data_IF_262968107973
#
_entry.id   IF_262968107973
#
_cell.length_a   1.000
_cell.length_b   1.000
_cell.length_c   1.000
_cell.angle_alpha   90.00
_cell.angle_beta   90.00
_cell.angle_gamma   90.00
#
_symmetry.space_group_name_H-M   'P 1'
#
loop_
_entity.id
_entity.type
_entity.pdbx_description
1 polymer ?
#
# COMPACT_ATOMS: atom_id res chain seq x y z
N UNK A 1 -6.47 7.92 -8.57
CA UNK A 1 -6.62 9.32 -8.17
C UNK A 1 -7.28 10.04 -7.06
N UNK A 2 -8.77 9.65 -7.27
CA UNK A 2 -10.03 9.13 -6.40
C UNK A 2 -10.19 8.95 -4.83
N UNK A 3 -9.21 7.78 -4.89
CA UNK A 3 -8.56 7.37 -3.40
C UNK A 3 -7.67 8.21 -2.79
N UNK A 4 -6.68 8.54 -3.90
CA UNK A 4 -5.73 9.21 -3.33
C UNK A 4 -6.23 10.95 -2.61
N UNK A 5 -7.35 11.77 -3.26
CA UNK A 5 -8.20 12.46 -2.67
C UNK A 5 -9.11 12.45 -1.76
N UNK A 6 -9.54 11.32 -1.42
CA UNK A 6 -10.22 10.71 -0.07
C UNK A 6 -9.13 11.05 0.90
N UNK A 7 -7.66 10.13 0.60
CA UNK A 7 -6.87 9.70 1.60
C UNK A 7 -6.39 11.14 2.19
N UNK A 8 -5.98 11.89 1.12
CA UNK A 8 -5.58 13.38 1.79
C UNK A 8 -6.80 14.61 2.09
N UNK A 9 -7.96 14.61 1.87
CA UNK A 9 -8.77 15.52 2.14
C UNK A 9 -9.30 15.04 3.55
N UNK A 10 -9.46 13.57 3.75
CA UNK A 10 -9.14 13.15 5.42
C UNK A 10 -7.74 13.74 6.58
N UNK A 11 -7.18 13.70 6.19
CA UNK A 11 -5.93 13.74 6.80
C UNK A 11 -5.84 15.58 6.85
N UNK A 12 -6.22 16.26 6.03
CA UNK A 12 -6.73 17.56 5.79
C UNK A 12 -7.75 17.98 7.14
N UNK A 13 -8.79 17.33 6.87
CA UNK A 13 -9.92 17.65 8.14
C UNK A 13 -9.44 17.17 8.94
N UNK A 14 -8.65 16.17 9.44
CA UNK A 14 -7.77 15.56 10.54
C UNK A 14 -7.13 16.89 11.24
N UNK A 15 -6.32 17.13 10.69
CA UNK A 15 -5.02 18.27 10.63
C UNK A 15 -6.00 19.33 11.32
N UNK A 16 -6.98 20.51 10.18
CA UNK A 16 -7.93 21.33 10.75
C UNK A 16 -8.70 21.37 12.16
N UNK A 17 -8.95 19.74 12.77
CA UNK A 17 -9.51 19.57 13.64
C UNK A 17 -8.64 19.90 15.01
N UNK A 18 -7.67 19.00 14.77
CA UNK A 18 -7.01 19.23 15.62
C UNK A 18 -6.07 20.66 15.89
N UNK A 19 -5.56 21.23 14.92
CA UNK A 19 -5.25 22.63 14.63
C UNK A 19 -6.57 23.91 15.82
N UNK A 20 -7.75 23.44 15.49
CA UNK A 20 -8.57 23.95 16.37
C UNK A 20 -8.57 23.73 17.75
N UNK A 21 -8.13 22.27 18.20
CA UNK A 21 -8.31 21.50 19.53
C UNK A 21 -6.68 22.16 20.46
N UNK A 22 -5.49 22.38 19.38
CA UNK A 22 -4.38 23.20 19.42
C UNK A 22 -4.58 24.55 20.12
N UNK A 23 -5.54 25.57 19.65
CA UNK A 23 -5.84 26.93 19.85
C UNK A 23 -6.59 27.03 20.90
N UNK A 24 -7.21 25.85 21.39
CA UNK A 24 -8.07 25.48 23.04
C UNK A 24 -7.15 25.35 23.73
N UNK A 25 -5.80 24.67 23.67
CA UNK A 25 -4.94 24.17 24.40
C UNK A 25 -4.08 25.14 24.54
N UNK A 26 -3.84 26.75 24.24
CA UNK A 26 -2.98 27.45 24.32
C UNK A 26 -3.79 28.39 25.10
N UNK A 27 -5.09 28.78 24.83
CA UNK A 27 -6.29 29.51 25.56
C UNK A 27 -6.07 28.89 27.26
N UNK A 28 -6.11 27.56 27.59
CA UNK A 28 -6.46 27.36 28.50
C UNK A 28 -4.81 27.55 29.49
N UNK A 29 -3.73 27.76 28.62
CA UNK A 29 -2.31 27.82 29.18
C UNK A 29 -2.35 28.94 29.47
N UNK A 30 -3.28 30.23 29.24
CA UNK A 30 -2.75 31.62 29.48
C UNK A 30 -3.99 31.91 31.02
N UNK A 31 -4.96 30.39 31.67
CA UNK A 31 -5.03 30.92 32.62
C UNK A 31 -4.65 29.92 33.80
N UNK A 32 -3.59 28.79 34.13
CA UNK A 32 -3.48 28.06 34.87
C UNK A 32 -1.56 27.63 34.59
N UNK A 33 -1.08 27.30 36.02
CA UNK A 33 0.65 27.09 36.07
C UNK A 33 0.82 25.67 35.15
N UNK A 34 2.12 25.73 35.46
CA UNK A 34 3.10 24.49 35.69
C UNK A 34 3.39 23.11 34.58
N UNK A 35 1.69 22.88 35.17
CA UNK A 35 1.55 20.97 34.28
C UNK A 35 1.16 21.15 32.82
N UNK A 36 1.14 22.62 32.35
CA UNK A 36 1.36 22.49 30.83
C UNK A 36 2.35 22.74 29.86
N UNK A 37 3.80 22.54 31.00
CA UNK A 37 5.09 21.91 30.11
C UNK A 37 5.50 19.95 30.21
N UNK A 38 4.24 19.56 30.33
CA UNK A 38 4.48 18.15 30.35
C UNK A 38 4.32 17.47 29.59
N UNK A 39 3.40 18.02 28.57
CA UNK A 39 2.28 18.02 27.35
C UNK A 39 3.21 18.38 26.25
N UNK A 40 3.90 17.72 25.71
CA UNK A 40 4.14 18.83 23.66
C UNK A 40 2.80 19.23 23.17
N UNK A 41 2.86 20.73 22.97
CA UNK A 41 1.85 21.33 22.49
C UNK A 41 1.83 20.96 20.62
N UNK A 42 1.14 21.15 20.25
CA UNK A 42 0.97 21.00 18.83
C UNK A 42 2.02 21.89 18.26
N UNK A 43 2.95 21.62 16.99
CA UNK A 43 3.63 22.99 16.65
C UNK A 43 3.07 22.85 15.25
N UNK A 44 3.58 24.21 14.47
CA UNK A 44 2.94 24.30 13.02
C UNK A 44 3.85 23.18 12.25
N UNK A 45 5.41 22.79 12.85
CA UNK A 45 5.33 21.44 11.95
C UNK A 45 4.93 20.37 12.35
N UNK A 46 4.13 20.13 13.17
CA UNK A 46 3.26 19.35 13.20
C UNK A 46 1.99 18.90 12.37
N UNK A 47 1.32 20.22 12.43
CA UNK A 47 0.50 20.17 11.30
C UNK A 47 0.86 21.09 10.06
N UNK A 48 1.80 20.07 9.10
CA UNK A 48 2.11 20.67 8.03
C UNK A 48 1.27 20.79 6.75
N UNK A 49 0.48 21.37 6.77
CA UNK A 49 -0.60 21.83 6.15
C UNK A 49 0.04 21.92 4.23
N UNK A 50 1.16 22.48 4.48
CA UNK A 50 1.48 22.86 3.67
C UNK A 50 2.63 21.67 2.70
N UNK A 51 3.07 20.88 3.55
CA UNK A 51 3.73 19.82 3.08
C UNK A 51 2.54 18.44 2.59
N UNK A 52 1.37 18.28 3.69
CA UNK A 52 0.29 17.76 3.14
C UNK A 52 -0.46 18.37 1.22
N UNK A 53 -0.62 19.50 1.40
CA UNK A 53 -1.16 20.02 0.19
C UNK A 53 0.32 19.65 -0.86
N UNK A 54 1.18 19.78 -0.68
CA UNK A 54 2.32 19.16 -1.83
C UNK A 54 2.40 18.01 -1.73
N UNK A 55 2.41 17.21 -1.47
CA UNK A 55 2.20 15.53 -1.10
C UNK A 55 1.46 14.81 -2.60
N UNK A 56 1.86 13.73 -3.24
CA UNK A 56 1.26 13.70 -4.59
C UNK A 56 1.46 12.24 -4.92
N UNK A 57 1.42 11.51 -3.74
CA UNK A 57 1.90 9.87 -3.43
C UNK A 57 0.97 9.45 -2.21
N UNK A 58 0.09 8.42 -2.36
CA UNK A 58 0.06 7.68 -0.99
C UNK A 58 0.56 7.34 -0.13
N UNK A 59 1.83 7.13 -0.47
CA UNK A 59 3.31 7.11 0.32
C UNK A 59 3.21 8.25 1.54
N UNK A 60 3.11 9.51 0.68
CA UNK A 60 3.66 10.18 1.63
C UNK A 60 2.55 10.76 2.27
N UNK A 61 1.29 10.39 1.92
CA UNK A 61 0.08 11.02 2.81
C UNK A 61 0.03 9.98 3.72
N UNK A 62 0.40 8.48 3.83
CA UNK A 62 0.47 7.36 4.84
C UNK A 62 1.57 8.11 6.08
N UNK A 63 2.78 8.55 5.45
CA UNK A 63 4.15 9.07 6.26
C UNK A 63 3.18 9.73 7.05
N UNK A 64 2.84 11.24 6.71
CA UNK A 64 2.46 12.43 7.42
C UNK A 64 1.27 11.99 8.38
N UNK A 65 0.21 10.96 8.21
CA UNK A 65 -0.32 10.37 9.04
C UNK A 65 0.12 9.42 9.92
N UNK A 66 0.89 8.91 9.16
CA UNK A 66 1.84 7.92 10.40
C UNK A 66 3.02 8.96 11.68
N UNK A 67 4.01 9.63 10.92
CA UNK A 67 3.89 10.68 12.29
C UNK A 67 2.80 10.99 12.47
N UNK A 68 2.02 11.93 12.51
CA UNK A 68 0.78 12.24 12.95
C UNK A 68 0.51 11.41 14.29
N UNK A 69 0.17 10.43 14.28
CA UNK A 69 -0.44 9.43 14.82
C UNK A 69 0.65 9.19 15.84
N UNK A 70 1.89 8.98 15.50
CA UNK A 70 2.78 8.66 16.66
C UNK A 70 3.14 9.86 18.14
N UNK A 71 2.91 11.09 17.39
CA UNK A 71 2.94 11.84 18.25
C UNK A 71 2.09 12.45 19.12
N UNK A 72 0.15 12.21 18.50
CA UNK A 72 -0.63 12.85 18.88
C UNK A 72 -2.05 11.70 19.04
N UNK A 73 -1.30 10.48 18.94
CA UNK A 73 -2.63 9.52 19.34
C UNK A 73 -3.18 9.89 20.42
N UNK A 74 -2.89 10.67 21.88
CA UNK A 74 -3.15 10.52 22.95
C UNK A 74 -3.94 11.48 22.67
N UNK A 75 -4.21 12.83 22.18
CA UNK A 75 -4.58 13.83 21.97
C UNK A 75 -6.15 13.50 21.13
N UNK A 76 -6.37 13.11 20.41
CA UNK A 76 -7.54 12.54 19.64
C UNK A 76 -8.55 12.37 19.93
N UNK A 77 -8.80 11.78 21.09
CA UNK A 77 -10.23 11.13 22.14
C UNK A 77 -10.31 12.45 22.94
N UNK A 78 -9.28 13.34 23.13
CA UNK A 78 -9.31 14.70 23.77
C UNK A 78 -9.65 15.93 22.98
N UNK A 79 -9.55 15.85 21.41
CA UNK A 79 -9.63 16.75 21.04
C UNK A 79 -11.37 16.24 19.99
N UNK A 80 -11.63 15.33 20.08
CA UNK A 80 -13.02 14.35 20.21
C UNK A 80 -14.17 14.94 20.79
N UNK A 81 -13.64 14.76 22.72
CA UNK A 81 -14.16 15.28 23.36
C UNK A 81 -14.91 16.94 23.14
N UNK A 82 -13.40 17.37 23.03
CA UNK A 82 -13.93 19.16 23.07
C UNK A 82 -14.86 19.22 22.09
N UNK A 83 -15.01 18.61 20.72
CA UNK A 83 -15.74 18.87 19.31
C UNK A 83 -16.96 18.99 19.70
N UNK A 84 -17.78 17.48 20.78
CA UNK A 84 -18.42 17.29 21.10
C UNK A 84 -19.51 18.75 22.47
N UNK A 85 -17.91 19.12 23.01
CA UNK A 85 -18.96 20.10 24.02
C UNK A 85 -18.96 21.25 22.90
N UNK A 86 -18.30 21.87 22.23
CA UNK A 86 -18.60 22.59 21.16
C UNK A 86 -19.92 22.84 20.44
N UNK A 87 -19.95 21.67 20.00
CA UNK A 87 -21.37 20.89 19.36
C UNK A 87 -22.40 20.87 20.41
N UNK A 88 -22.19 20.88 21.42
CA UNK A 88 -23.52 20.66 22.47
C UNK A 88 -23.94 22.27 22.85
N UNK A 89 -22.73 22.79 22.96
CA UNK A 89 -22.72 24.39 23.35
C UNK A 89 -23.60 25.33 22.58
N UNK A 90 -23.43 25.10 20.94
CA UNK A 90 -24.15 25.70 20.05
C UNK A 90 -25.00 25.30 19.35
N UNK A 91 -25.66 23.95 20.18
CA UNK A 91 -27.26 23.83 19.71
C UNK A 91 -27.72 24.01 21.20
N UNK A 92 -27.37 24.42 22.27
CA UNK A 92 -27.85 25.07 23.82
C UNK A 92 -28.20 26.41 23.48
N UNK A 93 -27.09 27.19 22.14
CA UNK A 93 -27.34 28.32 22.17
C UNK A 93 -28.11 29.03 21.06
N UNK A 94 -28.65 28.19 20.27
CA UNK A 94 -29.49 28.12 19.34
C UNK A 94 -30.76 27.04 19.54
N UNK A 95 -30.99 26.67 20.49
CA UNK A 95 -32.25 26.24 21.14
C UNK A 95 -32.55 27.84 22.11
N UNK A 96 -31.80 28.39 22.79
CA UNK A 96 -32.10 29.70 23.35
C UNK A 96 -32.40 30.69 22.69
N UNK A 97 -31.83 30.70 21.60
CA UNK A 97 -32.00 31.74 20.60
C UNK A 97 -33.76 31.68 19.83
N UNK A 98 -34.09 30.71 19.94
CA UNK A 98 -35.38 30.03 19.21
C UNK A 98 -36.37 30.28 20.05
N UNK A 99 -36.04 30.11 21.48
CA UNK A 99 -36.95 30.15 22.57
C UNK A 99 -36.94 31.65 22.84
N UNK A 100 -36.16 32.68 22.84
CA UNK A 100 -36.51 34.08 22.73
C UNK A 100 -37.15 34.88 21.67
N UNK A 101 -36.86 33.87 20.56
CA UNK A 101 -37.43 34.42 19.04
C UNK A 101 -39.27 34.40 18.92
N UNK A 102 -39.35 33.09 20.17
CA UNK A 102 -40.88 32.83 20.48
C UNK A 102 -41.39 33.90 21.51
N UNK A 103 -41.01 33.85 22.18
CA UNK A 103 -41.00 34.83 23.43
C UNK A 103 -41.67 36.26 22.70
N UNK A 104 -40.25 37.06 22.06
CA UNK A 104 -40.62 37.94 21.65
C UNK A 104 -42.10 38.04 20.32
N UNK A 105 -42.74 37.25 19.94
CA UNK A 105 -43.95 37.07 18.98
C UNK A 105 -45.19 36.72 19.13
N UNK A 106 -45.34 36.57 20.83
CA UNK A 106 -46.62 36.22 21.93
C UNK A 106 -46.80 37.90 22.52
N UNK A 107 -47.58 38.53 22.21
CA UNK A 107 -48.41 39.68 23.36
C UNK A 107 -49.73 38.95 23.31
N UNK A 108 -50.29 38.12 24.69
CA UNK A 108 -51.11 37.61 24.89
C UNK A 108 -50.48 37.23 26.36
N UNK A 109 -51.74 37.59 27.23
CA UNK A 109 -51.44 37.09 28.93
C UNK A 109 -52.15 35.54 29.03
N UNK A 110 -51.19 34.76 29.68
CA UNK A 110 -51.00 33.90 30.64
C UNK A 110 -49.95 33.66 31.53
N UNK A 111 -49.79 33.35 32.89
CA UNK A 111 -48.53 32.94 33.32
C UNK A 111 -47.81 31.42 33.57
N UNK A 112 -46.61 31.60 33.26
CA UNK A 112 -45.90 30.71 33.31
C UNK A 112 -46.43 28.72 33.69
N UNK A 113 -45.83 28.03 33.63
CA UNK A 113 -44.76 27.34 33.99
C UNK A 113 -43.23 27.51 34.16
N UNK A 114 -43.23 27.91 35.61
CA UNK A 114 -41.84 27.58 35.81
C UNK A 114 -41.40 26.19 36.14
N UNK A 115 -40.63 25.81 34.99
CA UNK A 115 -40.14 23.90 35.30
C UNK A 115 -38.56 24.47 35.02
N UNK A 116 -37.80 24.90 35.92
CA UNK A 116 -36.29 24.54 35.88
C UNK A 116 -35.47 25.31 34.43
N UNK A 117 -34.48 26.04 35.49
CA UNK A 117 -33.41 26.12 35.60
C UNK A 117 -32.98 24.39 35.28
N UNK A 118 -33.28 23.95 33.74
CA UNK A 118 -32.70 22.83 33.30
C UNK A 118 -30.65 23.08 33.70
N UNK A 119 -30.43 22.03 34.46
CA UNK A 119 -29.19 22.61 35.40
C UNK A 119 -28.41 23.35 34.34
N UNK A 120 -27.62 23.98 34.50
CA UNK A 120 -25.97 24.59 34.69
C UNK A 120 -25.82 23.12 34.69
N UNK A 121 -25.62 22.43 33.69
CA UNK A 121 -25.02 20.96 33.81
C UNK A 121 -23.96 21.41 33.97
N UNK A 122 -23.70 21.28 34.60
CA UNK A 122 -21.96 21.59 35.48
C UNK A 122 -20.80 21.28 34.54
N UNK A 123 -20.21 21.66 34.27
CA UNK A 123 -19.48 21.65 32.61
C UNK A 123 -18.44 20.17 33.14
N UNK A 124 -18.23 20.33 33.83
CA UNK A 124 -17.38 19.15 34.15
C UNK A 124 -18.50 17.81 34.18
N UNK A 125 -19.65 17.86 34.75
CA UNK A 125 -20.70 16.36 34.44
C UNK A 125 -20.77 16.58 33.06
N UNK A 126 -21.07 17.30 31.97
CA UNK A 126 -21.16 16.99 30.60
C UNK A 126 -20.37 16.60 29.72
N UNK A 127 -18.78 17.17 30.38
CA UNK A 127 -17.71 16.51 29.95
C UNK A 127 -17.34 14.73 30.27
N UNK A 128 -17.96 14.14 31.51
CA UNK A 128 -17.89 13.17 32.09
C UNK A 128 -18.69 12.18 31.23
N UNK A 129 -20.13 12.75 31.13
CA UNK A 129 -21.41 12.22 29.95
C UNK A 129 -20.54 11.84 28.78
N UNK A 130 -20.00 12.94 27.74
CA UNK A 130 -19.51 12.58 26.69
C UNK A 130 -18.41 11.88 26.79
N UNK A 131 -17.40 12.20 27.83
CA UNK A 131 -16.25 10.78 27.96
C UNK A 131 -17.27 9.48 28.14
N UNK A 132 -17.97 9.41 28.74
CA UNK A 132 -18.63 7.69 28.97
C UNK A 132 -19.25 8.00 27.88
N UNK A 133 -19.69 8.83 26.63
CA UNK A 133 -20.31 8.22 25.50
C UNK A 133 -19.58 8.07 24.45
N UNK A 134 -18.10 8.28 24.33
CA UNK A 134 -17.06 8.47 23.70
C UNK A 134 -16.40 6.99 23.87
N UNK A 135 -16.54 6.50 25.21
CA UNK A 135 -16.44 4.93 25.52
C UNK A 135 -14.76 5.49 26.13
N UNK A 136 -13.98 6.74 26.22
CA UNK A 136 -12.79 6.90 26.40
C UNK A 136 -12.31 6.45 28.24
N UNK A 137 -12.78 5.27 27.73
CA UNK A 137 -11.70 4.35 29.10
C UNK A 137 -10.38 4.89 28.81
N UNK A 138 -9.64 4.83 30.06
CA UNK A 138 -8.37 4.57 30.06
C UNK A 138 -8.16 3.50 29.41
N UNK A 139 -8.15 3.04 28.20
CA UNK A 139 -7.70 1.86 27.66
C UNK A 139 -6.39 1.40 27.72
N UNK A 140 -6.77 0.29 28.76
CA UNK A 140 -5.04 -0.29 28.62
C UNK A 140 -4.31 -0.18 27.50
N UNK A 141 -3.23 0.18 26.71
CA UNK A 141 -2.66 0.29 25.51
C UNK A 141 -2.48 -0.82 24.94
N UNK A 142 -3.49 -1.04 23.83
CA UNK A 142 -2.98 -2.30 23.27
C UNK A 142 -1.46 -2.50 22.72
N UNK A 143 -1.46 -3.47 23.32
CA UNK A 143 0.21 -3.18 23.34
C UNK A 143 1.28 -2.27 23.85
N UNK A 144 1.34 -1.42 24.42
CA UNK A 144 2.34 -0.39 24.75
C UNK A 144 3.80 -0.76 23.85
N UNK A 145 3.51 0.70 22.69
CA UNK A 145 4.53 0.91 21.75
C UNK A 145 5.74 1.03 22.91
N UNK A 146 7.01 0.27 22.48
CA UNK A 146 8.37 0.71 23.10
C UNK A 146 9.05 2.19 23.16
N UNK A 147 8.07 2.82 22.43
CA UNK A 147 7.99 4.36 22.16
C UNK A 147 7.14 5.25 22.91
N UNK A 148 5.80 4.59 23.83
CA UNK A 148 5.26 5.11 24.77
C UNK A 148 6.18 5.15 26.16
N UNK A 149 6.35 3.69 26.63
CA UNK A 149 7.43 3.59 27.49
C UNK A 149 8.16 4.20 27.50
N UNK A 150 9.27 4.55 26.40
CA UNK A 150 10.27 5.66 26.73
C UNK A 150 9.83 7.31 26.65
N UNK A 151 8.38 7.54 26.61
CA UNK A 151 7.65 8.35 26.85
C UNK A 151 7.50 9.05 28.05
N UNK A 152 6.90 7.79 28.57
CA UNK A 152 6.43 7.61 30.07
C UNK A 152 7.73 8.13 31.19
N UNK A 153 9.24 7.42 30.83
CA UNK A 153 10.12 7.45 31.42
C UNK A 153 10.57 8.51 31.08
N UNK A 154 10.07 9.50 30.44
CA UNK A 154 10.64 10.96 30.11
C UNK A 154 12.04 11.50 29.72
N UNK A 155 12.36 9.81 28.46
CA UNK A 155 13.34 9.99 28.10
C UNK A 155 13.39 11.18 26.35
N UNK A 156 12.75 11.99 26.89
CA UNK A 156 12.70 12.66 25.49
C UNK A 156 13.39 14.01 26.04
N UNK A 157 13.61 14.10 26.90
CA UNK A 157 14.87 15.18 27.86
C UNK A 157 15.99 14.73 27.41
N UNK A 158 16.38 12.93 27.51
CA UNK A 158 17.72 12.66 26.75
C UNK A 158 18.07 12.80 25.49
N UNK A 159 17.17 12.86 24.90
CA UNK A 159 17.24 12.89 23.37
C UNK A 159 16.93 13.68 22.76
N UNK A 160 16.82 15.30 22.95
CA UNK A 160 16.90 16.51 22.97
C UNK A 160 18.04 16.61 23.30
N UNK A 161 19.64 16.00 23.89
CA UNK A 161 20.59 16.26 24.24
C UNK A 161 21.85 15.69 23.05
N UNK A 162 21.07 14.59 21.87
CA UNK A 162 21.64 14.19 20.87
C UNK A 162 22.22 15.03 19.88
N UNK A 163 21.51 16.21 19.77
CA UNK A 163 21.96 17.26 19.25
C UNK A 163 20.69 17.80 17.79
N UNK A 164 21.05 16.65 17.07
CA UNK A 164 19.80 17.53 15.52
C UNK A 164 18.44 16.91 16.07
N UNK A 165 17.26 17.77 15.67
CA UNK A 165 16.09 17.39 15.53
C UNK A 165 15.56 16.49 14.05
N UNK A 166 14.93 15.84 14.01
CA UNK A 166 14.77 15.05 12.74
C UNK A 166 14.48 15.87 11.52
N UNK A 167 13.95 16.89 11.70
CA UNK A 167 13.50 17.87 10.65
C UNK A 167 15.04 18.43 10.27
N UNK A 168 15.77 18.88 11.41
CA UNK A 168 17.34 19.27 10.76
C UNK A 168 17.96 18.29 10.44
N UNK A 169 18.25 17.03 10.54
CA UNK A 169 18.44 15.88 9.85
C UNK A 169 17.73 15.47 8.42
N UNK A 170 16.50 16.11 8.21
CA UNK A 170 16.06 16.08 7.17
C UNK A 170 16.21 16.61 5.95
N UNK A 171 16.34 18.37 6.20
CA UNK A 171 17.16 19.61 5.61
C UNK A 171 18.79 19.32 4.98
N UNK A 172 19.39 18.20 6.00
CA UNK A 172 20.66 17.98 6.03
C UNK A 172 21.15 17.12 4.66
N UNK A 173 20.18 15.57 5.17
CA UNK A 173 20.16 14.53 4.06
C UNK A 173 19.23 15.00 2.57
N UNK A 174 18.43 16.21 2.43
CA UNK A 174 17.90 16.16 1.20
C UNK A 174 18.64 17.32 0.71
N UNK A 175 19.73 18.41 1.38
CA UNK A 175 20.88 19.15 0.72
C UNK A 175 21.77 18.36 -0.07
N UNK A 176 22.18 17.09 0.72
CA UNK A 176 23.13 16.00 0.81
C UNK A 176 24.51 17.08 1.12
N UNK A 177 24.08 17.97 2.00
CA UNK A 177 25.46 18.65 3.06
C UNK A 177 24.94 18.88 4.08
N UNK A 178 25.80 19.55 5.11
CA UNK A 178 25.90 19.54 6.71
C UNK A 178 24.92 21.00 6.76
N UNK A 179 23.69 21.32 6.43
CA UNK A 179 23.41 22.62 6.23
C UNK A 179 22.92 23.31 7.88
N UNK A 180 22.51 22.45 8.76
CA UNK A 180 22.57 22.86 9.95
C UNK A 180 23.60 21.64 10.73
N UNK A 181 24.19 22.40 11.64
CA UNK A 181 25.23 21.92 12.59
C UNK A 181 24.60 21.40 13.44
N UNK A 182 25.22 20.51 14.36
CA UNK A 182 24.59 19.26 15.31
C UNK A 182 25.25 20.61 17.24
N UNK A 183 23.88 20.59 17.63
CA UNK A 183 24.18 21.56 19.41
C UNK A 183 25.15 20.04 19.60
N UNK A 184 25.92 20.36 20.16
CA UNK A 184 26.91 19.62 21.07
C UNK A 184 26.56 19.40 22.72
N UNK A 185 26.27 18.29 23.49
CA UNK A 185 26.32 18.26 24.59
C UNK A 185 27.39 18.26 25.72
N UNK A 186 27.60 19.56 26.82
CA UNK A 186 28.73 19.46 27.35
C UNK A 186 29.58 17.89 27.98
N UNK A 187 28.20 17.34 28.39
CA UNK A 187 27.87 16.54 29.23
C UNK A 187 28.52 14.82 28.65
N UNK A 188 29.35 13.99 28.96
CA UNK A 188 29.44 12.78 28.79
C UNK A 188 28.14 12.24 28.68
N UNK A 189 27.28 11.15 27.13
CA UNK A 189 26.53 10.37 27.23
C UNK A 189 25.98 9.33 28.47
N UNK A 190 27.47 8.82 28.93
CA UNK A 190 27.22 8.02 30.05
C UNK A 190 26.46 8.48 31.14
N UNK A 191 27.51 10.19 31.76
CA UNK A 191 26.60 10.44 33.04
C UNK A 191 25.68 11.20 32.84
N UNK A 192 25.52 11.49 31.44
CA UNK A 192 23.69 12.07 31.05
C UNK A 192 22.77 11.12 31.46
N UNK A 193 23.01 10.07 31.46
CA UNK A 193 22.42 8.73 31.34
C UNK A 193 21.32 8.51 32.26
N UNK A 194 22.35 9.19 33.59
CA UNK A 194 22.53 8.31 35.40
C UNK A 194 21.11 9.39 36.07
N UNK A 195 20.83 10.91 35.13
CA UNK A 195 19.53 11.31 35.80
C UNK A 195 18.51 10.42 35.34
N UNK A 196 18.25 9.59 34.21
CA UNK A 196 17.25 8.54 33.87
C UNK A 196 17.16 7.30 34.43
N UNK A 197 17.65 6.93 35.21
CA UNK A 197 17.72 5.61 35.54
C UNK A 197 16.37 5.61 36.01
N UNK A 198 15.90 4.71 36.02
CA UNK A 198 14.33 4.38 36.57
C UNK A 198 13.60 2.83 36.27
N UNK A 199 12.47 2.50 37.36
CA UNK A 199 12.37 1.13 37.38
C UNK A 199 12.24 0.23 35.96
N UNK A 200 11.99 1.06 35.28
CA UNK A 200 11.77 0.31 33.49
C UNK A 200 13.12 0.28 33.29
N UNK A 201 13.84 0.88 33.35
CA UNK A 201 15.44 1.50 32.65
C UNK A 201 16.39 1.38 33.74
N UNK A 202 16.84 0.11 34.26
CA UNK A 202 17.72 0.26 35.73
C UNK A 202 18.88 0.21 35.59
N UNK A 203 19.72 0.57 34.38
CA UNK A 203 20.80 0.72 34.13
C UNK A 203 20.90 1.93 33.27
N UNK A 204 22.44 2.59 32.66
CA UNK A 204 22.65 3.62 32.56
C UNK A 204 22.86 3.08 30.52
N UNK A 205 23.06 1.37 30.66
CA UNK A 205 23.00 0.98 29.19
C UNK A 205 21.60 0.80 28.83
N UNK A 206 20.71 0.43 29.79
CA UNK A 206 19.43 0.19 29.42
C UNK A 206 19.00 1.84 28.86
N UNK A 207 18.96 2.45 29.68
CA UNK A 207 18.18 4.03 29.68
C UNK A 207 19.09 4.34 27.90
N UNK A 208 20.35 4.31 28.03
CA UNK A 208 21.04 4.58 26.27
C UNK A 208 20.55 3.79 25.05
N UNK A 209 20.14 2.41 25.54
CA UNK A 209 19.52 1.92 24.43
C UNK A 209 17.89 2.17 24.43
N UNK A 210 17.25 2.58 25.05
CA UNK A 210 16.13 2.96 25.28
C UNK A 210 15.75 4.25 24.58
N UNK A 211 17.01 5.45 24.73
CA UNK A 211 17.25 6.61 24.18
C UNK A 211 17.63 6.47 22.67
N UNK A 212 18.41 5.89 22.29
CA UNK A 212 18.54 5.27 20.45
C UNK A 212 17.35 4.59 20.00
N UNK A 213 16.84 4.21 20.59
CA UNK A 213 15.32 3.55 19.65
C UNK A 213 14.68 4.92 19.72
N UNK A 214 14.37 5.75 20.63
CA UNK A 214 13.14 6.45 20.89
C UNK A 214 13.89 7.50 20.08
N UNK A 215 14.95 7.94 19.79
CA UNK A 215 15.74 9.02 18.77
C UNK A 215 15.88 8.31 17.12
N UNK A 216 16.31 6.98 17.17
CA UNK A 216 15.94 6.54 16.04
C UNK A 216 14.39 6.44 15.21
N UNK A 217 13.44 5.88 16.29
CA UNK A 217 11.76 6.15 15.87
C UNK A 217 11.65 7.54 15.34
N UNK A 218 11.85 8.47 16.16
CA UNK A 218 11.63 9.96 15.60
C UNK A 218 12.26 10.41 14.33
N UNK A 219 13.58 9.89 14.36
CA UNK A 219 14.29 10.49 12.57
C UNK A 219 13.54 9.93 11.97
N UNK A 220 13.14 8.23 11.79
CA UNK A 220 12.24 7.74 11.16
C UNK A 220 11.25 7.64 10.92
N UNK A 221 10.20 8.68 11.71
CA UNK A 221 9.51 9.64 11.39
C UNK A 221 9.52 10.43 10.86
N UNK A 222 9.86 11.47 10.48
CA UNK A 222 10.68 12.69 9.84
C UNK A 222 10.21 12.38 8.31
N UNK A 223 9.04 12.58 7.75
CA UNK A 223 8.52 12.60 6.33
C UNK A 223 9.35 12.91 5.19
N UNK A 224 10.54 13.99 5.60
CA UNK A 224 11.38 14.42 4.35
C UNK A 224 13.46 13.36 4.57
N UNK A 225 13.08 12.65 5.78
CA UNK A 225 14.28 12.09 6.22
C UNK A 225 13.32 10.54 5.10
N UNK A 226 12.15 10.25 4.93
CA UNK A 226 11.40 9.19 4.28
C UNK A 226 11.67 9.44 3.36
N UNK A 227 11.27 10.94 2.86
CA UNK A 227 11.24 11.21 1.17
C UNK A 227 12.83 11.13 0.63
N UNK A 228 13.48 11.55 1.09
CA UNK A 228 15.38 11.07 0.60
C UNK A 228 15.73 9.90 0.45
N UNK A 229 15.51 9.00 1.58
CA UNK A 229 16.07 7.75 1.76
C UNK A 229 15.20 6.68 0.91
N UNK A 230 13.85 6.97 0.92
CA UNK A 230 12.65 5.96 -0.23
C UNK A 230 13.08 5.91 -1.55
N UNK A 231 13.66 7.34 -2.17
CA UNK A 231 14.10 7.45 -3.22
C UNK A 231 15.64 6.70 -3.49
N UNK A 232 16.91 7.10 -2.51
CA UNK A 232 17.48 6.07 -2.87
C UNK A 232 17.73 4.74 -2.80
N UNK A 233 16.58 4.30 -1.72
CA UNK A 233 16.39 3.25 -1.80
C UNK A 233 16.01 2.51 -2.79
N UNK A 234 14.80 3.19 -3.33
CA UNK A 234 14.30 2.63 -4.66
C UNK A 234 15.11 2.46 -6.08
N UNK A 235 16.06 3.88 -5.69
CA UNK A 235 17.01 3.59 -6.95
C UNK A 235 18.33 2.70 -7.10
N UNK A 236 18.49 2.55 -5.48
CA UNK A 236 19.53 2.25 -5.48
C UNK A 236 19.58 0.40 -5.22
N UNK A 237 18.48 0.01 -5.02
CA UNK A 237 18.11 -1.51 -4.83
C UNK A 237 18.43 -2.74 -5.85
N UNK A 238 19.00 -3.26 -5.52
CA UNK A 238 18.80 -5.06 -6.22
C UNK A 238 18.51 -6.15 -5.45
N UNK A 239 18.37 -6.96 -6.55
CA UNK A 239 17.67 -8.44 -5.94
C UNK A 239 18.92 -9.29 -6.36
N UNK A 240 18.96 -10.11 -5.03
CA UNK A 240 19.66 -10.98 -5.28
C UNK A 240 18.78 -12.88 -5.08
N UNK A 241 19.04 -13.33 -5.82
CA UNK A 241 17.85 -14.60 -5.97
C UNK A 241 18.58 -15.99 -5.76
N UNK A 242 18.07 -17.06 -4.92
CA UNK A 242 18.61 -18.35 -5.54
C UNK A 242 17.66 -18.95 -5.18
N UNK A 243 18.03 -20.94 -5.47
CA UNK A 243 16.94 -21.73 -5.49
C UNK A 243 16.76 -21.92 -3.67
N UNK A 244 16.13 -22.54 -3.23
CA UNK A 244 15.94 -23.47 -2.19
C UNK A 244 16.28 -24.64 -2.05
N UNK A 245 16.67 -25.63 -1.36
CA UNK A 245 16.85 -26.90 -1.70
C UNK A 245 15.66 -27.85 -2.68
N UNK A 246 14.43 -27.09 -2.08
CA UNK A 246 13.56 -27.32 -3.49
C UNK A 246 13.18 -26.95 -4.41
N UNK A 247 13.92 -26.05 -4.64
CA UNK A 247 14.05 -25.29 -6.14
C UNK A 247 15.25 -25.78 -6.60
N UNK A 248 15.86 -26.26 -6.28
CA UNK A 248 16.92 -26.49 -6.67
C UNK A 248 16.91 -27.97 -8.00
N UNK A 249 15.98 -28.89 -7.03
CA UNK A 249 14.96 -30.02 -8.34
C UNK A 249 13.99 -29.39 -8.91
N UNK A 250 13.31 -28.68 -8.65
CA UNK A 250 11.58 -27.91 -9.04
C UNK A 250 11.94 -27.51 -10.41
N UNK A 251 12.93 -26.01 -10.05
CA UNK A 251 13.19 -25.23 -11.34
C UNK A 251 14.27 -26.09 -12.38
N UNK A 252 13.42 -26.81 -13.30
CA UNK A 252 14.33 -27.32 -14.68
C UNK A 252 14.02 -25.91 -15.36
N UNK A 253 14.36 -26.20 -17.02
CA UNK A 253 14.49 -25.27 -18.23
C UNK A 253 13.05 -25.52 -18.54
N UNK A 254 12.30 -26.01 -18.31
CA UNK A 254 10.86 -25.61 -18.51
C UNK A 254 10.03 -24.77 -18.19
N UNK A 255 10.64 -24.82 -16.23
CA UNK A 255 9.52 -23.78 -15.62
C UNK A 255 10.06 -22.58 -15.60
N UNK A 256 9.02 -21.49 -15.54
CA UNK A 256 8.86 -20.09 -15.98
C UNK A 256 9.98 -19.09 -15.38
N UNK A 257 10.45 -19.45 -14.05
CA UNK A 257 11.56 -18.75 -13.48
C UNK A 257 12.74 -19.65 -13.59
N UNK A 258 13.03 -20.49 -14.15
CA UNK A 258 14.23 -21.06 -15.02
C UNK A 258 15.48 -19.79 -15.56
N UNK A 259 15.17 -18.86 -15.68
CA UNK A 259 16.03 -17.84 -16.13
C UNK A 259 16.39 -17.25 -15.57
N UNK A 260 15.71 -16.78 -14.21
CA UNK A 260 15.93 -16.11 -13.31
C UNK A 260 16.65 -16.90 -11.92
N UNK A 261 16.80 -18.29 -12.06
CA UNK A 261 17.12 -19.23 -11.29
C UNK A 261 18.26 -18.66 -9.97
N UNK A 262 19.75 -18.30 -10.80
CA UNK A 262 20.62 -16.91 -10.14
C UNK A 262 20.48 -15.71 -10.45
N UNK A 263 19.90 -14.70 -9.55
CA UNK A 263 20.27 -13.42 -9.36
C UNK A 263 21.06 -13.11 -8.62
N UNK A 264 22.15 -12.12 -9.27
CA UNK A 264 23.24 -11.33 -8.24
C UNK A 264 23.44 -9.98 -8.57
N UNK A 265 22.91 -9.36 -7.58
CA UNK A 265 22.63 -7.41 -7.60
C UNK A 265 22.16 -7.08 -9.05
N UNK A 266 20.72 -7.90 -9.37
CA UNK A 266 19.58 -7.12 -10.43
C UNK A 266 19.00 -5.92 -10.08
N UNK A 267 19.29 -4.83 -10.81
CA UNK A 267 18.36 -3.84 -10.40
C UNK A 267 17.36 -3.42 -10.29
N UNK A 268 16.73 -3.19 -9.26
CA UNK A 268 15.41 -3.19 -9.41
C UNK A 268 14.39 -2.67 -10.64
N UNK A 269 14.59 -1.51 -11.04
CA UNK A 269 14.66 -0.81 -12.42
C UNK A 269 14.59 -1.54 -13.43
N UNK A 270 15.28 -2.67 -13.56
CA UNK A 270 15.76 -3.86 -14.32
C UNK A 270 14.56 -4.55 -15.12
N UNK A 271 14.04 -4.97 -13.61
CA UNK A 271 13.14 -5.79 -14.03
C UNK A 271 11.86 -5.43 -15.09
N UNK A 272 11.17 -6.16 -15.85
CA UNK A 272 10.67 -6.22 -17.14
C UNK A 272 9.77 -7.24 -17.20
N UNK A 273 8.46 -6.66 -17.37
CA UNK A 273 7.31 -7.36 -18.15
C UNK A 273 6.70 -8.29 -16.74
N UNK A 274 6.83 -9.79 -16.91
CA UNK A 274 6.02 -10.54 -16.14
C UNK A 274 7.24 -11.20 -15.13
N UNK A 275 8.51 -11.11 -15.06
CA UNK A 275 9.50 -11.12 -14.77
C UNK A 275 9.77 -11.50 -13.10
N UNK A 276 8.74 -10.00 -12.49
CA UNK A 276 9.27 -10.28 -11.01
C UNK A 276 7.92 -10.96 -10.69
N UNK A 277 6.98 -11.45 -11.51
CA UNK A 277 5.89 -11.97 -10.84
C UNK A 277 6.11 -13.66 -10.79
N UNK A 278 7.28 -13.70 -11.84
CA UNK A 278 7.47 -15.40 -11.39
C UNK A 278 8.17 -15.87 -10.13
N UNK A 279 9.50 -14.68 -9.81
CA UNK A 279 10.39 -14.56 -9.01
C UNK A 279 9.29 -14.71 -7.83
N UNK A 280 8.18 -13.87 -7.44
CA UNK A 280 7.52 -13.78 -6.37
C UNK A 280 7.06 -15.04 -6.32
N UNK A 281 5.89 -15.21 -7.04
CA UNK A 281 5.32 -16.84 -7.13
C UNK A 281 6.07 -18.18 -6.66
N UNK A 282 7.41 -18.20 -7.16
CA UNK A 282 8.53 -19.35 -6.36
C UNK A 282 8.78 -19.10 -5.10
N UNK A 283 8.89 -17.69 -4.88
CA UNK A 283 9.22 -17.51 -3.13
C UNK A 283 8.07 -17.69 -2.78
N UNK A 284 7.29 -17.89 -2.77
CA UNK A 284 5.59 -17.93 -2.33
C UNK A 284 5.44 -19.74 -2.30
N UNK A 285 5.73 -19.93 -3.46
CA UNK A 285 5.85 -21.57 -3.65
C UNK A 285 7.02 -22.64 -2.64
N UNK A 286 7.86 -21.44 -2.36
CA UNK A 286 9.04 -21.69 -1.75
C UNK A 286 10.58 -22.61 -2.30
N UNK A 287 10.22 -22.16 -3.60
CA UNK A 287 11.18 -22.82 -4.68
C UNK A 287 12.30 -21.71 -4.56
N UNK A 288 12.48 -20.74 -3.95
CA UNK A 288 13.48 -19.28 -4.59
C UNK A 288 13.53 -18.55 -2.86
N UNK A 289 14.48 -18.11 -2.65
CA UNK A 289 14.91 -16.88 -1.90
C UNK A 289 15.62 -15.78 -2.22
N UNK A 290 14.86 -14.97 -2.17
CA UNK A 290 15.12 -12.94 -2.72
C UNK A 290 15.50 -12.41 -1.13
N UNK A 291 16.75 -11.63 -1.38
CA UNK A 291 17.59 -11.02 -0.61
C UNK A 291 17.23 -9.65 -1.26
N UNK A 292 16.76 -8.55 -1.09
CA UNK A 292 17.33 -6.76 -1.09
C UNK A 292 18.31 -6.17 -0.79
N UNK A 293 19.32 -5.73 -1.53
CA UNK A 293 20.57 -4.84 -0.95
C UNK A 293 20.94 -3.79 -1.90
N UNK A 294 20.95 -2.39 -0.77
CA UNK A 294 21.17 -2.01 -1.31
C UNK A 294 22.78 -1.14 -1.63
N UNK A 295 23.45 -2.16 -0.94
CA UNK A 295 25.22 -1.65 -1.28
C UNK A 295 25.54 -2.63 -2.16
N UNK A 296 26.39 -2.53 -3.11
CA UNK A 296 27.60 -3.64 -3.52
C UNK A 296 28.13 -3.95 -2.56
N UNK A 297 28.50 -5.90 -3.07
CA UNK A 297 29.15 -6.31 -2.12
C UNK A 297 30.85 -5.66 -2.06
N UNK A 298 31.22 -5.19 -3.15
CA UNK A 298 32.33 -4.52 -3.13
C UNK A 298 32.38 -2.71 -2.89
N UNK A 299 31.64 -2.53 -2.46
CA UNK A 299 31.73 -0.78 -1.80
C UNK A 299 32.86 -0.69 -0.84
N UNK A 300 33.42 0.03 -1.08
CA UNK A 300 34.20 0.75 0.23
C UNK A 300 33.22 1.69 1.59
N UNK A 301 31.87 1.97 0.98
CA UNK A 301 31.32 2.87 1.53
C UNK A 301 29.62 2.37 1.48
N UNK A 302 29.47 2.90 2.22
CA UNK A 302 27.83 1.69 2.15
C UNK A 302 26.66 3.27 2.40
N UNK A 303 25.73 3.05 1.89
CA UNK A 303 25.10 4.29 2.01
C UNK A 303 24.46 4.58 3.35
N UNK A 304 24.63 4.06 4.11
CA UNK A 304 24.29 3.87 5.66
C UNK A 304 25.74 5.05 6.09
N UNK A 305 27.01 4.72 6.04
CA UNK A 305 28.12 5.68 6.30
C UNK A 305 27.67 6.62 5.35
N UNK A 306 27.08 6.39 4.02
CA UNK A 306 26.84 8.63 3.76
C UNK A 306 25.92 9.04 4.30
N UNK A 307 24.70 8.33 4.90
CA UNK A 307 24.37 9.31 6.08
C UNK A 307 24.50 9.61 7.08
N UNK A 308 25.70 9.00 8.12
CA UNK A 308 26.34 9.19 9.34
C UNK A 308 26.93 10.47 9.04
N UNK A 309 27.23 10.68 8.17
CA UNK A 309 28.32 11.98 7.80
C UNK A 309 27.13 13.14 7.75
N UNK A 310 26.27 13.01 7.32
CA UNK A 310 25.23 14.23 7.75
C UNK A 310 24.41 14.32 8.92
N UNK A 311 24.89 13.49 10.26
CA UNK A 311 24.70 13.34 11.32
C UNK A 311 25.76 13.31 11.94
N UNK A 312 27.39 14.02 12.10
CA UNK A 312 28.96 13.63 12.57
C UNK A 312 29.31 15.07 12.78
N UNK A 313 29.66 15.21 13.89
CA UNK A 313 30.67 16.34 14.15
C UNK A 313 32.26 16.75 14.05
N UNK A 314 32.54 16.94 13.03
CA UNK A 314 33.76 17.04 12.96
C UNK A 314 34.79 17.67 13.85
N UNK A 315 34.83 16.72 15.17
CA UNK A 315 35.76 17.30 16.36
C UNK A 315 36.47 16.27 16.99
N UNK A 316 37.72 16.20 17.54
CA UNK A 316 38.45 14.93 18.02
C UNK A 316 38.44 15.00 19.36
N UNK A 317 37.24 15.96 20.30
CA UNK A 317 37.19 15.92 21.77
C UNK A 317 36.55 14.23 22.29
N UNK A 318 36.71 13.38 23.17
CA UNK A 318 36.58 12.27 23.95
C UNK A 318 35.06 12.53 23.69
N UNK A 319 34.75 13.74 24.69
CA UNK A 319 32.94 13.59 24.58
C UNK A 319 32.02 13.47 22.77
N UNK A 320 32.72 14.23 22.22
CA UNK A 320 32.11 14.29 20.82
C UNK A 320 32.10 13.04 20.44
N UNK A 321 33.69 12.34 20.41
CA UNK A 321 33.34 10.62 19.48
C UNK A 321 33.03 10.27 20.39
N UNK A 322 32.25 10.05 21.62
CA UNK A 322 30.99 9.30 21.89
C UNK A 322 29.77 9.50 21.93
N UNK A 323 29.54 10.70 21.53
CA UNK A 323 28.27 11.08 21.17
C UNK A 323 28.16 10.95 19.44
N UNK A 324 29.09 10.92 18.81
CA UNK A 324 29.13 10.31 17.75
C UNK A 324 28.93 9.05 17.06
N UNK A 325 29.42 7.97 18.21
CA UNK A 325 29.12 6.59 18.18
C UNK A 325 27.26 6.59 18.30
N UNK A 326 27.42 7.10 19.39
CA UNK A 326 25.65 7.07 19.92
C UNK A 326 24.80 7.98 18.50
N UNK A 327 24.61 8.50 18.13
CA UNK A 327 24.21 9.44 16.49
C UNK A 327 24.34 8.37 15.70
N UNK A 328 25.64 8.00 15.32
CA UNK A 328 25.91 6.50 14.18
C UNK A 328 24.74 5.18 14.28
N UNK A 329 24.78 4.85 15.76
CA UNK A 329 23.66 3.65 16.42
C UNK A 329 22.42 3.79 15.56
N UNK A 330 22.23 5.29 16.12
CA UNK A 330 20.66 5.88 15.96
C UNK A 330 20.39 5.04 14.09
N UNK A 331 21.41 6.16 13.66
CA UNK A 331 21.07 5.96 12.33
C UNK A 331 21.16 4.22 11.80
N UNK A 332 22.00 3.32 12.37
CA UNK A 332 21.77 2.40 11.84
C UNK A 332 20.96 1.31 12.46
N UNK A 333 20.27 1.87 13.48
CA UNK A 333 18.76 1.29 13.82
C UNK A 333 17.80 1.87 13.03
N UNK A 334 17.81 3.13 12.99
CA UNK A 334 16.70 3.58 11.60
C UNK A 334 16.23 3.07 10.44
N UNK A 335 17.81 2.81 9.57
CA UNK A 335 17.79 2.54 8.64
C UNK A 335 17.27 0.71 8.26
N UNK A 336 18.35 0.27 9.32
CA UNK A 336 17.83 -1.05 9.37
C UNK A 336 16.64 -1.44 10.00
N UNK A 337 16.23 -1.24 10.93
CA UNK A 337 14.58 -2.08 11.55
C UNK A 337 13.73 -0.80 11.46
N UNK A 338 13.42 0.05 10.93
CA UNK A 338 12.59 0.87 10.48
C UNK A 338 12.33 1.10 8.98
N UNK A 339 13.11 1.90 8.53
CA UNK A 339 12.74 2.60 6.89
C UNK A 339 13.45 1.00 5.82
N UNK A 340 14.45 0.22 5.89
CA UNK A 340 14.47 -0.90 4.77
C UNK A 340 13.38 -1.94 4.99
N UNK A 341 12.78 -2.22 6.03
CA UNK A 341 12.01 -2.92 5.83
C UNK A 341 10.31 -2.34 5.23
N UNK A 342 10.23 -1.31 5.18
CA UNK A 342 9.54 -0.51 5.19
C UNK A 342 9.03 -0.14 3.35
N UNK A 343 10.39 0.24 3.12
CA UNK A 343 10.40 0.47 1.99
C UNK A 343 10.85 -0.68 0.81
N UNK A 344 11.30 -1.74 1.27
CA UNK A 344 11.45 -2.83 1.19
C UNK A 344 10.02 -3.66 0.19
N UNK A 345 8.86 -3.52 0.84
CA UNK A 345 7.77 -3.89 1.07
C UNK A 345 6.82 -2.74 0.43
N UNK A 346 6.74 -1.75 -0.07
CA UNK A 346 6.44 -0.91 -1.16
C UNK A 346 7.14 -0.74 -2.11
N UNK A 347 8.19 -1.41 -2.24
CA UNK A 347 9.07 -1.65 -3.41
C UNK A 347 8.34 -2.90 -3.94
N UNK A 348 8.34 -4.14 -3.35
CA UNK A 348 7.51 -5.28 -3.52
C UNK A 348 6.47 -5.01 -4.05
N UNK A 349 5.39 -4.54 -3.43
CA UNK A 349 4.28 -3.70 -4.11
C UNK A 349 4.27 -2.94 -5.39
N UNK A 350 5.02 -1.91 -5.43
CA UNK A 350 4.89 -1.51 -6.81
C UNK A 350 5.53 -2.74 -7.99
N UNK A 351 6.62 -3.49 -7.80
CA UNK A 351 7.60 -4.41 -8.98
C UNK A 351 5.86 -5.39 -8.95
N UNK A 352 4.96 -5.83 -8.19
CA UNK A 352 4.11 -7.00 -8.36
C UNK A 352 2.98 -5.95 -9.29
N UNK A 353 2.68 -4.87 -8.97
CA UNK A 353 1.77 -4.31 -9.63
C UNK A 353 1.78 -4.03 -10.92
N UNK A 354 3.40 -3.33 -11.44
CA UNK A 354 4.05 -2.91 -12.55
C UNK A 354 3.31 -4.55 -13.43
N UNK A 355 4.26 -5.68 -13.07
CA UNK A 355 3.80 -6.76 -13.59
C UNK A 355 2.75 -7.32 -13.73
N UNK A 356 1.73 -6.92 -12.91
CA UNK A 356 0.21 -7.19 -13.25
C UNK A 356 -0.60 -6.65 -14.12
N UNK A 357 0.02 -5.25 -13.89
CA UNK A 357 -0.41 -4.36 -15.37
C UNK A 357 -0.45 -4.73 -16.02
N UNK A 358 0.76 -5.07 -16.40
CA UNK A 358 1.82 -5.76 -17.63
C UNK A 358 1.02 -6.92 -18.55
N UNK A 359 0.77 -8.01 -17.32
CA UNK A 359 -0.30 -9.16 -17.71
C UNK A 359 -1.62 -9.00 -17.86
N UNK A 360 -2.20 -7.98 -17.14
CA UNK A 360 -3.69 -8.28 -17.48
C UNK A 360 -3.43 -7.15 -18.88
N UNK A 361 -2.54 -6.25 -19.65
CA UNK A 361 -2.46 -5.86 -20.65
C UNK A 361 -2.28 -7.01 -21.91
N UNK A 362 -1.33 -7.89 -21.34
CA UNK A 362 -1.45 -8.57 -22.68
C UNK A 362 -2.91 -9.59 -22.54
N UNK A 363 -3.16 -9.76 -21.63
CA UNK A 363 -4.62 -10.81 -21.38
C UNK A 363 -5.71 -9.81 -22.18
N UNK A 364 -5.55 -8.66 -22.49
CA UNK A 364 -6.68 -7.62 -22.84
C UNK A 364 -6.50 -7.89 -24.25
N UNK A 365 -4.73 -7.69 -24.91
CA UNK A 365 -4.64 -7.53 -26.68
C UNK A 365 -5.20 -8.95 -26.94
N UNK A 366 -4.79 -9.82 -26.45
CA UNK A 366 -5.13 -11.38 -26.87
C UNK A 366 -6.45 -11.54 -27.18
N UNK A 367 -7.18 -10.77 -26.10
CA UNK A 367 -8.60 -10.96 -26.21
C UNK A 367 -9.16 -10.12 -27.08
N UNK A 368 -8.97 -8.90 -27.46
CA UNK A 368 -9.07 -7.85 -28.54
C UNK A 368 -8.99 -7.85 -29.72
N UNK A 369 -7.76 -9.18 -29.97
CA UNK A 369 -7.32 -9.15 -31.15
C UNK A 369 -8.21 -10.69 -31.49
N UNK A 370 -8.54 -11.98 -30.71
CA UNK A 370 -9.89 -12.51 -31.00
C UNK A 370 -11.41 -11.84 -31.31
N UNK A 371 -11.18 -11.07 -30.95
CA UNK A 371 -13.00 -10.18 -31.26
C UNK A 371 -12.39 -9.45 -32.45
N UNK A 372 -11.75 -9.06 -33.01
CA UNK A 372 -11.43 -8.05 -33.54
C UNK A 372 -11.26 -8.94 -35.04
N UNK A 373 -11.35 -10.51 -35.30
CA UNK A 373 -11.41 -10.96 -36.27
C UNK A 373 -12.62 -11.09 -37.23
N UNK A 374 -12.42 -10.19 -38.10
CA UNK A 374 -13.53 -10.00 -39.30
C UNK A 374 -14.48 -11.25 -39.70
N UNK A 375 -15.42 -11.52 -39.56
CA UNK A 375 -16.45 -12.60 -40.32
C UNK A 375 -15.41 -13.05 -41.40
N UNK A 376 -15.52 -14.43 -41.59
CA UNK A 376 -15.06 -14.60 -42.35
C UNK A 376 -15.42 -14.19 -44.17
N UNK A 377 -15.11 -14.09 -44.99
CA UNK A 377 -15.75 -13.78 -46.88
C UNK A 377 -15.12 -14.58 -47.51
N UNK A 378 -15.90 -15.84 -48.82
CA UNK A 378 -15.45 -16.06 -49.79
C UNK A 378 -14.36 -15.09 -50.75
N UNK A 379 -13.40 -15.32 -51.25
CA UNK A 379 -12.37 -14.32 -51.62
C UNK A 379 -13.16 -13.38 -53.08
N UNK A 380 -13.15 -12.37 -53.05
CA UNK A 380 -13.65 -11.45 -54.50
C UNK A 380 -13.44 -12.12 -55.43
N UNK A 381 -13.69 -12.50 -56.56
CA UNK A 381 -13.76 -12.58 -58.22
C UNK A 381 -13.67 -11.09 -57.82
N UNK A 382 -12.63 -10.35 -58.36
CA UNK A 382 -12.53 -8.84 -58.81
C UNK A 382 -13.43 -8.01 -59.42
N UNK A 383 -14.47 -8.48 -59.78
CA UNK A 383 -15.70 -7.94 -60.55
C UNK A 383 -17.08 -7.54 -59.70
N UNK A 384 -16.88 -8.09 -58.31
CA UNK A 384 -17.94 -7.97 -57.76
C UNK A 384 -17.76 -6.80 -56.56
N UNK A 385 -18.35 -5.69 -57.36
CA UNK A 385 -18.71 -3.69 -57.09
C UNK A 385 -19.56 -3.99 -56.18
N UNK A 386 -20.83 -4.91 -55.80
CA UNK A 386 -21.60 -5.41 -54.71
C UNK A 386 -21.29 -6.08 -53.48
N UNK A 387 -20.89 -4.87 -52.14
CA UNK A 387 -21.22 -5.14 -51.36
C UNK A 387 -21.96 -6.14 -51.03
N UNK A 388 -22.39 -7.32 -51.25
CA UNK A 388 -23.63 -7.93 -51.38
C UNK A 388 -23.03 -8.88 -49.83
N UNK A 389 -24.02 -8.09 -48.78
CA UNK A 389 -24.18 -8.63 -47.41
C UNK A 389 -24.47 -9.88 -47.20
N UNK A 390 -24.55 -10.73 -47.88
CA UNK A 390 -25.05 -12.18 -48.17
C UNK A 390 -24.21 -13.04 -47.22
N UNK A 391 -24.96 -13.72 -46.29
CA UNK A 391 -23.98 -14.48 -45.15
C UNK A 391 -23.37 -15.32 -45.92
N UNK A 392 -22.23 -16.48 -45.35
CA UNK A 392 -21.93 -17.44 -45.79
C UNK A 392 -22.44 -18.39 -45.11
N UNK A 393 -22.98 -19.88 -45.87
CA UNK A 393 -23.24 -20.72 -45.26
C UNK A 393 -22.08 -21.78 -44.62
N UNK A 394 -22.20 -22.10 -43.75
CA UNK A 394 -21.16 -22.69 -42.92
C UNK A 394 -21.06 -23.95 -42.30
N UNK A 395 -20.54 -25.17 -42.83
CA UNK A 395 -20.64 -26.65 -42.24
C UNK A 395 -19.45 -26.63 -41.29
N UNK A 396 -19.98 -26.76 -40.03
CA UNK A 396 -19.21 -27.55 -39.11
C UNK A 396 -18.87 -28.53 -39.01
N UNK A 397 -17.50 -28.95 -38.59
CA UNK A 397 -17.48 -30.29 -38.37
C UNK A 397 -16.82 -30.02 -37.15
N UNK A 398 -17.08 -31.14 -36.04
CA UNK A 398 -16.32 -30.96 -34.88
C UNK A 398 -15.50 -32.58 -34.47
N UNK A 399 -14.36 -32.77 -34.60
CA UNK A 399 -13.71 -34.14 -34.38
C UNK A 399 -13.16 -34.36 -32.72
N UNK A 400 -13.26 -35.49 -32.48
CA UNK A 400 -12.72 -35.86 -30.84
C UNK A 400 -11.48 -37.04 -31.34
N UNK A 401 -10.43 -36.86 -30.39
CA UNK A 401 -9.14 -38.08 -30.91
C UNK A 401 -9.38 -39.38 -29.93
N UNK A 402 -10.36 -39.06 -29.35
CA UNK A 402 -11.00 -40.89 -28.70
C UNK A 402 -12.01 -41.11 -29.31
N UNK A 403 -11.68 -42.52 -29.77
CA UNK A 403 -12.58 -43.57 -31.04
C UNK A 403 -14.12 -43.46 -30.41
N UNK A 404 -14.23 -43.13 -29.26
CA UNK A 404 -15.48 -43.63 -28.19
C UNK A 404 -16.54 -41.92 -28.52
N UNK A 405 -15.62 -41.27 -29.03
CA UNK A 405 -16.73 -39.90 -28.91
C UNK A 405 -17.01 -39.93 -30.59
N UNK A 406 -17.94 -39.76 -30.82
CA UNK A 406 -18.40 -39.13 -32.26
C UNK A 406 -18.12 -37.96 -32.42
N UNK A 407 -18.07 -37.74 -34.16
CA UNK A 407 -17.84 -36.54 -34.60
C UNK A 407 -19.30 -36.64 -35.12
N UNK A 408 -19.11 -34.74 -34.98
CA UNK A 408 -20.29 -34.35 -35.42
C UNK A 408 -20.48 -32.96 -36.47
N UNK A 409 -20.98 -32.79 -37.57
CA UNK A 409 -21.28 -31.99 -38.11
C UNK A 409 -22.59 -30.94 -37.99
N UNK A 410 -22.67 -30.02 -38.37
CA UNK A 410 -23.75 -28.92 -38.08
C UNK A 410 -23.85 -27.98 -39.11
N UNK A 411 -24.94 -27.89 -40.44
CA UNK A 411 -24.76 -26.50 -41.23
C UNK A 411 -25.60 -25.39 -40.70
N UNK A 412 -24.97 -24.31 -40.69
CA UNK A 412 -25.81 -23.04 -40.57
C UNK A 412 -26.16 -22.36 -41.82
N UNK A 413 -27.46 -21.29 -41.72
CA UNK A 413 -27.77 -20.44 -42.80
C UNK A 413 -26.23 -19.09 -42.83
N UNK A 414 -26.87 -18.73 -44.11
CA UNK A 414 -26.00 -17.34 -43.88
C UNK A 414 -26.43 -16.43 -42.81
N UNK A 415 -27.63 -16.35 -42.19
CA UNK A 415 -28.12 -15.87 -41.05
C UNK A 415 -27.39 -16.25 -39.71
N UNK A 416 -26.74 -17.04 -39.65
CA UNK A 416 -26.66 -18.02 -38.66
C UNK A 416 -27.36 -19.16 -37.70
N UNK A 417 -28.51 -19.44 -38.35
CA UNK A 417 -29.56 -20.43 -37.70
C UNK A 417 -29.50 -21.86 -38.61
N UNK A 418 -29.33 -22.55 -37.61
CA UNK A 418 -29.31 -24.03 -37.55
C UNK A 418 -29.75 -24.71 -38.79
N UNK A 419 -29.62 -24.88 -39.66
CA UNK A 419 -30.50 -25.82 -40.78
C UNK A 419 -30.53 -27.02 -40.55
N UNK A 420 -29.62 -27.91 -40.20
CA UNK A 420 -29.13 -29.46 -39.92
C UNK A 420 -27.91 -30.15 -39.37
N UNK A 421 -28.26 -31.26 -39.18
CA UNK A 421 -26.75 -31.76 -37.98
C UNK A 421 -26.75 -33.40 -38.62
N UNK A 422 -25.63 -34.01 -38.35
CA UNK A 422 -25.26 -35.32 -38.67
C UNK A 422 -24.69 -35.47 -37.75
N UNK A 423 -24.62 -36.73 -37.06
CA UNK A 423 -23.78 -37.96 -36.27
C UNK A 423 -22.68 -38.56 -37.03
N UNK A 424 -21.63 -38.90 -36.65
CA UNK A 424 -20.65 -39.17 -37.78
C UNK A 424 -19.46 -40.29 -36.30
N UNK A 425 -20.35 -41.23 -36.13
CA UNK A 425 -19.32 -42.27 -34.83
C UNK A 425 -17.85 -42.38 -35.30
N UNK A 426 -17.85 -43.11 -36.44
CA UNK A 426 -17.12 -43.60 -37.04
C UNK A 426 -15.50 -42.94 -37.89
N UNK A 427 -16.01 -41.45 -37.96
CA UNK A 427 -15.28 -40.68 -39.11
C UNK A 427 -13.91 -40.81 -38.44
N UNK A 428 -12.99 -41.07 -37.05
CA UNK A 428 -11.71 -41.21 -37.00
C UNK A 428 -11.30 -43.05 -36.62
N UNK A 429 -11.87 -43.46 -37.07
CA UNK A 429 -11.34 -45.25 -37.06
C UNK A 429 -9.76 -45.21 -37.87
N UNK A 430 -9.26 -45.83 -37.33
CA UNK A 430 -8.23 -46.16 -38.46
C UNK A 430 -8.19 -47.40 -39.58
N UNK A 431 -8.05 -47.10 -40.71
CA UNK A 431 -8.57 -48.48 -41.17
C UNK A 431 -7.65 -49.41 -41.34
N UNK A 432 -6.60 -48.81 -40.70
CA UNK A 432 -5.48 -50.42 -40.39
C UNK A 432 -6.08 -51.91 -39.70
N UNK A 433 -7.15 -50.97 -38.94
CA UNK A 433 -7.21 -52.72 -37.51
C UNK A 433 -8.39 -53.31 -37.92
N UNK A 434 -9.28 -53.39 -39.17
CA UNK A 434 -10.20 -54.34 -39.68
C UNK A 434 -11.03 -53.70 -40.90
N UNK A 435 -11.07 -54.56 -41.40
CA UNK A 435 -12.28 -54.52 -43.09
C UNK A 435 -13.47 -53.94 -42.51
N UNK A 436 -13.97 -54.34 -41.34
CA UNK A 436 -15.32 -54.06 -40.91
C UNK A 436 -15.34 -52.44 -40.64
N UNK A 437 -13.98 -52.00 -39.73
CA UNK A 437 -13.41 -50.32 -39.80
C UNK A 437 -13.40 -49.70 -40.89
N UNK A 438 -13.62 -50.18 -41.73
CA UNK A 438 -13.43 -49.67 -43.19
C UNK A 438 -14.73 -49.23 -43.59
N UNK A 439 -15.05 -50.03 -43.68
CA UNK A 439 -16.84 -50.08 -44.03
C UNK A 439 -17.74 -49.36 -43.30
N UNK A 440 -17.50 -49.24 -41.91
CA UNK A 440 -17.83 -47.95 -41.08
C UNK A 440 -17.81 -46.41 -41.20
N UNK A 441 -16.03 -46.65 -41.27
CA UNK A 441 -16.01 -45.08 -42.02
C UNK A 441 -15.85 -44.72 -43.27
N UNK A 442 -15.98 -45.71 -44.80
CA UNK A 442 -16.84 -45.08 -45.86
C UNK A 442 -18.38 -44.70 -45.73
N UNK A 443 -18.92 -45.41 -44.94
CA UNK A 443 -20.27 -45.15 -44.60
C UNK A 443 -20.29 -43.66 -44.06
N UNK A 444 -19.59 -43.22 -43.29
CA UNK A 444 -19.70 -41.99 -42.55
C UNK A 444 -19.12 -41.25 -43.72
N UNK A 445 -18.61 -41.45 -44.62
CA UNK A 445 -17.71 -40.42 -45.70
C UNK A 445 -18.66 -40.00 -46.68
N UNK A 446 -19.54 -41.25 -46.93
CA UNK A 446 -20.98 -41.41 -47.84
C UNK A 446 -21.54 -40.28 -47.27
N UNK A 447 -22.13 -40.42 -46.09
CA UNK A 447 -23.16 -39.25 -45.15
C UNK A 447 -22.42 -37.95 -45.38
N UNK A 448 -21.21 -37.80 -45.08
CA UNK A 448 -21.04 -36.39 -45.22
C UNK A 448 -20.84 -36.27 -46.83
N UNK A 449 -20.91 -36.84 -47.85
CA UNK A 449 -20.37 -36.59 -49.36
C UNK A 449 -22.05 -36.36 -49.54
N UNK A 450 -22.93 -36.96 -49.51
CA UNK A 450 -24.50 -36.34 -49.55
C UNK A 450 -25.01 -35.22 -48.87
N UNK A 451 -24.32 -34.94 -47.66
CA UNK A 451 -24.85 -34.04 -47.01
C UNK A 451 -24.06 -32.39 -47.30
N UNK A 452 -23.02 -33.12 -47.86
CA UNK A 452 -22.61 -31.25 -48.19
C UNK A 452 -23.28 -31.20 -49.90
N UNK A 453 -23.67 -32.39 -50.63
CA UNK A 453 -24.18 -32.16 -52.16
C UNK A 453 -25.46 -32.17 -51.82
N UNK A 454 -26.22 -31.83 -50.75
CA UNK A 454 -27.65 -31.44 -50.56
C UNK A 454 -28.16 -29.96 -49.86
N UNK A 455 -27.03 -30.34 -48.99
CA UNK A 455 -26.88 -28.60 -48.17
C UNK A 455 -26.11 -27.47 -48.82
N UNK A 456 -25.56 -27.78 -49.77
CA UNK A 456 -24.10 -26.95 -50.37
C UNK A 456 -23.95 -25.65 -49.42
N UNK A 457 -22.81 -25.97 -48.57
CA UNK A 457 -22.28 -25.09 -47.71
C UNK A 457 -21.31 -24.59 -48.31
N UNK A 458 -20.60 -23.33 -48.18
CA UNK A 458 -20.16 -22.17 -48.65
C UNK A 458 -18.55 -22.40 -48.10
N UNK A 459 -18.68 -22.97 -47.31
CA UNK A 459 -17.39 -22.80 -46.44
C UNK A 459 -17.31 -24.09 -45.46
N UNK A 460 -16.23 -24.91 -45.20
CA UNK A 460 -15.90 -25.68 -43.60
C UNK A 460 -15.64 -25.03 -43.03
N UNK A 461 -15.79 -25.24 -41.48
CA UNK A 461 -14.98 -24.92 -40.21
C UNK A 461 -14.90 -26.59 -39.61
N UNK A 462 -13.49 -26.63 -39.54
CA UNK A 462 -13.29 -28.03 -38.62
C UNK A 462 -12.68 -27.77 -37.18
N UNK A 463 -13.24 -27.94 -36.35
CA UNK A 463 -12.67 -27.79 -34.84
C UNK A 463 -11.97 -29.26 -34.34
N UNK A 464 -10.98 -29.17 -33.11
CA UNK A 464 -10.64 -30.14 -32.41
C UNK A 464 -11.30 -30.41 -30.85
N UNK A 465 -11.54 -31.48 -30.93
CA UNK A 465 -11.90 -31.19 -28.85
C UNK A 465 -10.62 -32.21 -28.79
N UNK A 466 -9.75 -31.26 -28.02
CA UNK A 466 -8.64 -31.52 -26.75
C UNK A 466 -9.41 -31.62 -25.38
N UNK A 467 -9.48 -33.12 -25.15
CA UNK A 467 -10.12 -32.89 -23.30
C UNK A 467 -8.04 -32.49 -22.59
N UNK A 468 -8.32 -31.42 -21.91
CA UNK A 468 -7.11 -31.04 -21.02
C UNK A 468 -6.89 -31.78 -20.11
#
# INVERSE_FOLDING_TARGET
WMIFKSHKDKLISMFERMDKYRNYQYEQLGDTNEDALATRLLTDCDIDKERLTRAQTLDEIADLREQFHVYYNEDIPNMRLREKVLEYREEREKRKKLISNMEQNENDEQPQPTIDDEEELDEEALVDQIRTQLNIKATPLAKTDYYNVCKQARLEGLVKKFGLKPDKLGENLYENYQKNEIDQYPIGPTATCEEFICKQFPTTQTVLQAAIFMHARQLCLDPLVRYVIRREYISRCMINARPTRNGLQSITEDHACYTMKYLVEKPVHTFTKDQFLYLYQSVKDGLMKIEYVIDRKNSQLTYADEIKRSYTRDEYSDNVLEWNKIRAMCIDLMLSKFLYPKFQRELEETLLDEARQYVIKQCSNCLNDWLKVAPYRLSNDENVTSISDVGVRVLSITYSTDPDDASYAVILSSEGQVMDFIRLPNLMLRENYSADNRIKKDKDFEAIRTFISQRVPDVICIGKIIRI
#
